data_IF_950587891311
#
_entry.id   IF_950587891311
#
_cell.length_a   1.000
_cell.length_b   1.000
_cell.length_c   1.000
_cell.angle_alpha   90.00
_cell.angle_beta   90.00
_cell.angle_gamma   90.00
#
_symmetry.space_group_name_H-M   'P 1'
#
loop_
_entity.id
_entity.type
_entity.pdbx_description
1 polymer ?
#
# COMPACT_ATOMS: atom_id res chain seq x y z
N UNK A 1 9.80 -6.45 -20.04
CA UNK A 1 8.51 -6.78 -19.52
C UNK A 1 8.51 -6.51 -18.10
N UNK A 2 6.87 -5.39 -17.51
CA UNK A 2 7.43 -4.84 -16.01
C UNK A 2 6.80 -5.72 -15.65
N UNK A 3 8.00 -6.26 -14.07
CA UNK A 3 7.51 -6.51 -13.50
C UNK A 3 5.88 -6.82 -12.78
N UNK A 4 5.96 -7.53 -12.56
CA UNK A 4 4.17 -8.14 -11.86
C UNK A 4 4.27 -7.30 -10.06
N UNK A 5 3.67 -6.40 -9.84
CA UNK A 5 3.57 -5.89 -8.51
C UNK A 5 3.23 -6.66 -7.48
N UNK A 6 4.02 -6.66 -6.08
CA UNK A 6 3.45 -7.61 -5.21
C UNK A 6 1.36 -7.69 -5.20
N UNK A 7 0.72 -7.26 -5.49
CA UNK A 7 -0.54 -6.78 -5.68
C UNK A 7 -1.15 -8.06 -6.52
N UNK A 8 -0.61 -7.19 -7.92
CA UNK A 8 -0.77 -8.51 -9.52
C UNK A 8 -0.33 -9.98 -8.93
N UNK A 9 0.51 -10.43 -8.02
CA UNK A 9 0.86 -11.49 -7.65
C UNK A 9 -0.02 -12.34 -6.67
N UNK A 10 -0.45 -11.51 -5.85
CA UNK A 10 -1.08 -11.65 -4.87
C UNK A 10 -2.86 -11.66 -5.22
N UNK A 11 -2.74 -11.01 -5.94
CA UNK A 11 -4.94 -11.08 -6.67
C UNK A 11 -4.53 -11.97 -7.82
N UNK A 12 -3.74 -12.50 -8.79
CA UNK A 12 -3.49 -13.16 -9.45
C UNK A 12 -3.69 -15.22 -8.51
N UNK A 13 -2.86 -14.71 -7.55
CA UNK A 13 -2.70 -15.95 -6.90
C UNK A 13 -3.86 -16.43 -6.37
N UNK A 14 -4.59 -15.36 -5.63
CA UNK A 14 -6.02 -15.55 -5.35
C UNK A 14 -6.88 -16.33 -6.33
N UNK A 15 -7.14 -15.53 -7.29
CA UNK A 15 -7.84 -15.85 -8.83
C UNK A 15 -7.91 -17.07 -9.23
N UNK A 16 -6.59 -17.68 -9.44
CA UNK A 16 -5.85 -18.81 -9.74
C UNK A 16 -6.63 -19.78 -9.12
N UNK A 17 -6.18 -19.49 -7.83
CA UNK A 17 -6.89 -20.63 -6.43
C UNK A 17 -8.22 -21.26 -6.98
N UNK A 18 -9.06 -20.19 -6.50
CA UNK A 18 -10.52 -20.08 -6.61
C UNK A 18 -10.89 -21.07 -7.74
N UNK A 19 -10.26 -20.79 -9.09
CA UNK A 19 -10.59 -20.91 -10.57
C UNK A 19 -10.30 -22.44 -10.39
N UNK A 20 -9.06 -23.04 -9.78
CA UNK A 20 -8.26 -24.50 -9.56
C UNK A 20 -8.80 -25.39 -8.60
N UNK A 21 -9.66 -25.17 -7.70
CA UNK A 21 -9.85 -25.77 -6.00
C UNK A 21 -11.29 -25.70 -6.01
N UNK A 22 -12.10 -24.31 -6.89
CA UNK A 22 -13.72 -24.21 -6.04
C UNK A 22 -14.07 -23.44 -4.72
N UNK A 23 -13.01 -23.53 -4.35
CA UNK A 23 -13.34 -22.98 -2.75
C UNK A 23 -12.30 -21.95 -2.67
N UNK A 24 -12.88 -20.78 -1.38
CA UNK A 24 -12.22 -19.56 -1.40
C UNK A 24 -10.62 -20.08 0.35
N UNK A 25 -9.34 -19.72 0.51
CA UNK A 25 -8.57 -19.92 0.68
C UNK A 25 -9.20 -19.01 2.06
N UNK A 26 -9.14 -20.21 3.11
CA UNK A 26 -9.66 -19.44 4.39
C UNK A 26 -8.67 -19.28 5.38
N UNK A 27 -8.70 -18.01 5.75
CA UNK A 27 -9.00 -17.37 6.94
C UNK A 27 -7.26 -17.87 8.09
N UNK A 28 -6.48 -18.46 7.74
CA UNK A 28 -5.77 -19.05 9.09
C UNK A 28 -4.36 -18.33 9.13
N UNK A 29 -4.25 -17.00 8.49
CA UNK A 29 -3.01 -16.14 8.53
C UNK A 29 -3.02 -15.07 9.18
N UNK A 30 -4.81 -14.95 9.35
CA UNK A 30 -4.69 -13.53 10.28
C UNK A 30 -4.27 -13.83 11.73
N UNK A 31 -5.01 -14.99 11.99
CA UNK A 31 -4.84 -15.04 13.77
C UNK A 31 -3.62 -15.03 14.18
N UNK A 32 -2.58 -15.47 13.03
CA UNK A 32 -0.98 -15.37 13.40
C UNK A 32 -0.04 -14.17 13.73
N UNK A 33 -1.12 -12.87 13.50
CA UNK A 33 -0.42 -11.46 13.75
C UNK A 33 -1.18 -10.98 14.90
N UNK A 34 -1.67 -11.86 16.02
CA UNK A 34 -2.60 -11.79 17.16
C UNK A 34 -1.32 -11.60 18.18
N UNK A 35 -0.11 -12.51 17.56
CA UNK A 35 0.86 -13.02 18.62
C UNK A 35 1.73 -11.65 18.84
N UNK A 36 1.68 -11.61 20.07
CA UNK A 36 2.65 -10.65 20.89
C UNK A 36 3.74 -9.95 20.63
N UNK A 37 4.37 -11.02 19.89
CA UNK A 37 5.77 -10.48 19.38
C UNK A 37 5.83 -9.74 17.34
N UNK A 38 5.00 -10.18 16.76
CA UNK A 38 4.03 -9.81 15.34
C UNK A 38 3.58 -8.59 15.90
N UNK A 39 2.35 -8.23 16.73
CA UNK A 39 1.46 -7.59 16.98
C UNK A 39 2.69 -5.78 17.21
N UNK A 40 3.56 -6.05 17.78
CA UNK A 40 4.82 -5.05 18.26
C UNK A 40 5.01 -4.68 17.01
N UNK A 41 5.13 -4.85 15.62
CA UNK A 41 6.27 -4.55 14.21
C UNK A 41 4.20 -4.08 13.23
N UNK A 42 3.19 -3.69 14.50
CA UNK A 42 2.35 -3.32 13.06
C UNK A 42 1.75 -1.73 13.80
N UNK A 43 1.54 -0.75 12.87
CA UNK A 43 0.56 0.45 12.71
C UNK A 43 -0.49 0.56 12.07
N UNK A 44 -1.79 0.57 13.03
CA UNK A 44 -2.88 1.38 12.24
C UNK A 44 -2.66 2.46 11.54
N UNK A 45 -2.95 2.47 10.43
CA UNK A 45 -3.29 3.42 9.55
C UNK A 45 -4.70 4.05 9.25
N UNK A 46 -4.83 5.13 10.30
CA UNK A 46 -6.01 5.87 10.34
C UNK A 46 -6.61 7.22 9.21
N UNK A 47 -6.50 6.25 8.28
CA UNK A 47 -7.78 7.13 7.04
C UNK A 47 -9.02 7.35 6.72
N UNK A 48 -9.22 8.44 7.04
CA UNK A 48 -10.66 8.62 6.23
C UNK A 48 -10.89 8.56 4.85
N UNK A 49 -11.85 7.21 4.51
CA UNK A 49 -12.30 7.23 2.59
C UNK A 49 -13.44 7.50 2.72
N UNK A 50 -14.49 7.48 1.88
CA UNK A 50 -15.65 7.55 1.13
C UNK A 50 -16.40 6.31 1.56
N UNK A 51 -17.36 6.23 1.86
CA UNK A 51 -18.28 5.07 2.30
C UNK A 51 -18.22 4.14 0.88
N UNK A 52 -18.59 5.06 -0.34
CA UNK A 52 -18.59 3.81 -1.59
C UNK A 52 -17.09 3.26 -1.80
N UNK A 53 -15.89 3.91 -1.37
CA UNK A 53 -14.99 3.38 -1.67
C UNK A 53 -14.52 2.03 -0.36
N UNK A 54 -14.92 1.99 1.35
CA UNK A 54 -14.91 1.48 2.07
C UNK A 54 -16.08 0.26 1.72
N UNK A 55 -17.38 0.44 1.21
CA UNK A 55 -18.29 -0.61 0.60
C UNK A 55 -17.10 -1.60 -0.46
N UNK A 56 -16.74 -0.81 -1.80
CA UNK A 56 -16.19 -1.73 -2.54
C UNK A 56 -15.22 -1.90 -2.60
N UNK A 57 -13.95 -1.95 -1.31
CA UNK A 57 -13.34 -2.60 -1.11
C UNK A 57 -13.53 -3.81 -0.02
N UNK A 58 -14.62 -3.72 0.59
CA UNK A 58 -15.31 -4.98 1.51
C UNK A 58 -16.06 -5.94 0.27
N UNK A 59 -16.81 -5.12 -0.53
CA UNK A 59 -17.23 -6.21 -1.53
C UNK A 59 -15.90 -7.07 -2.60
N UNK A 60 -15.17 -6.78 -2.57
CA UNK A 60 -13.80 -7.19 -3.39
C UNK A 60 -12.99 -8.42 -2.39
N UNK A 61 -13.09 -7.39 -0.95
CA UNK A 61 -12.40 -8.42 -0.21
C UNK A 61 -13.53 -10.22 0.34
N UNK A 62 -14.77 -9.61 0.45
CA UNK A 62 -15.66 -10.77 0.40
C UNK A 62 -15.43 -11.74 -0.59
N UNK A 63 -15.55 -11.39 -1.86
CA UNK A 63 -15.40 -12.12 -3.50
C UNK A 63 -14.45 -13.13 -3.52
N UNK A 64 -13.26 -12.18 -3.42
CA UNK A 64 -11.89 -13.33 -3.49
C UNK A 64 -11.57 -13.61 -2.24
N UNK A 65 -12.64 -14.25 -1.19
CA UNK A 65 -12.07 -14.58 0.36
C UNK A 65 -10.67 -13.88 1.15
N UNK A 66 -10.00 -12.79 0.56
CA UNK A 66 -9.33 -12.25 1.22
C UNK A 66 -9.15 -10.99 2.51
N UNK A 67 -8.29 -11.02 3.47
CA UNK A 67 -8.55 -9.94 4.66
C UNK A 67 -8.42 -8.84 3.90
N UNK A 68 -9.30 -7.64 4.40
CA UNK A 68 -8.85 -6.40 4.17
C UNK A 68 -7.86 -5.75 4.20
N UNK A 69 -7.39 -6.30 5.45
CA UNK A 69 -5.57 -6.03 6.25
C UNK A 69 -4.74 -6.29 4.63
N UNK A 70 -4.59 -7.80 4.83
CA UNK A 70 -4.17 -7.81 3.33
C UNK A 70 -4.16 -6.94 1.97
N UNK A 71 -5.18 -6.50 2.14
CA UNK A 71 -5.90 -5.78 0.60
C UNK A 71 -5.16 -5.10 0.54
N UNK A 72 -5.30 -4.00 1.59
CA UNK A 72 -4.92 -2.98 1.95
C UNK A 72 -3.47 -2.54 2.07
N UNK A 73 -2.79 -4.08 2.26
CA UNK A 73 -1.19 -3.78 3.24
C UNK A 73 -0.82 -3.53 1.84
N UNK A 74 -1.05 -4.34 0.89
CA UNK A 74 -0.56 -4.11 -0.56
C UNK A 74 -1.28 -3.30 -1.64
N UNK A 75 -2.27 -2.89 -1.44
CA UNK A 75 -2.26 -1.94 -1.90
C UNK A 75 -1.62 -0.51 -1.50
N UNK A 76 -1.05 -0.27 -0.10
CA UNK A 76 -0.55 0.82 -0.43
C UNK A 76 1.42 0.52 -0.46
N UNK A 77 1.30 -0.48 -0.46
CA UNK A 77 3.05 -0.70 -0.68
C UNK A 77 2.90 -0.20 -1.97
N UNK A 78 2.22 -0.60 -3.07
CA UNK A 78 2.16 -0.70 -4.52
C UNK A 78 1.96 1.09 -5.04
N UNK A 79 0.91 1.74 -3.93
CA UNK A 79 0.92 3.10 -3.92
C UNK A 79 2.49 3.79 -3.46
N UNK A 80 2.92 3.34 -2.65
CA UNK A 80 4.35 4.22 -2.29
C UNK A 80 5.41 3.66 -3.52
N UNK A 81 5.26 2.36 -3.97
CA UNK A 81 6.68 2.24 -4.82
C UNK A 81 6.02 2.77 -6.49
N UNK A 82 5.03 2.72 -6.70
CA UNK A 82 4.14 4.17 -7.73
C UNK A 82 5.08 5.38 -7.31
N UNK A 83 4.74 5.84 -6.43
CA UNK A 83 4.56 6.98 -5.78
C UNK A 83 6.47 7.54 -6.16
N UNK A 84 6.94 6.43 -5.64
CA UNK A 84 9.25 6.75 -5.32
C UNK A 84 9.23 6.88 -6.88
N UNK A 85 9.21 5.40 -7.43
CA UNK A 85 9.27 5.75 -9.14
C UNK A 85 9.03 7.33 -9.64
N UNK A 86 7.64 7.42 -9.59
CA UNK A 86 7.31 9.09 -10.26
C UNK A 86 7.97 10.18 -9.69
N UNK A 87 8.30 10.40 -8.36
CA UNK A 87 8.97 11.34 -7.63
C UNK A 87 10.97 11.37 -8.03
N UNK A 88 11.49 10.28 -8.46
CA UNK A 88 12.50 9.75 -8.93
C UNK A 88 12.67 10.21 -10.87
N UNK A 89 11.32 9.68 -10.90
CA UNK A 89 11.18 10.16 -13.12
C UNK A 89 11.18 11.75 -13.00
N UNK A 90 10.61 12.57 -11.94
CA UNK A 90 10.04 13.76 -11.82
C UNK A 90 11.55 14.56 -11.39
N UNK A 91 12.55 14.03 -10.97
CA UNK A 91 13.31 15.08 -10.02
C UNK A 91 12.45 15.87 -9.33
N UNK A 92 12.15 15.50 -8.31
CA UNK A 92 11.44 15.73 -7.11
C UNK A 92 11.98 16.47 -5.74
N UNK A 93 13.38 15.51 -5.73
CA UNK A 93 13.83 15.77 -4.73
C UNK A 93 14.89 16.79 -4.71
N UNK A 94 15.40 17.12 -6.10
CA UNK A 94 16.05 17.70 -6.53
C UNK A 94 15.68 19.49 -6.45
N UNK A 95 14.29 19.31 -7.15
CA UNK A 95 13.26 20.37 -7.26
C UNK A 95 12.97 21.09 -5.89
N UNK A 96 12.68 20.37 -5.08
CA UNK A 96 12.93 20.53 -3.38
C UNK A 96 14.35 20.88 -2.30
N UNK A 97 15.18 20.58 -3.04
CA UNK A 97 16.92 20.87 -2.36
C UNK A 97 16.97 21.78 -2.81
N UNK A 98 16.87 22.28 -4.16
CA UNK A 98 16.77 23.80 -4.64
C UNK A 98 16.46 24.71 -4.15
N UNK A 99 14.94 24.35 -3.90
CA UNK A 99 14.20 25.60 -3.27
C UNK A 99 13.92 25.45 -1.77
N UNK A 100 14.38 24.24 -1.06
CA UNK A 100 14.89 24.72 0.28
C UNK A 100 16.19 25.31 0.57
N UNK A 101 17.84 25.33 -0.01
CA UNK A 101 18.43 25.99 -0.36
C UNK A 101 18.46 27.57 -0.67
N UNK A 102 17.48 27.26 -1.60
CA UNK A 102 16.86 29.03 -2.00
C UNK A 102 16.75 29.82 -1.08
N UNK A 103 15.52 29.39 -0.57
CA UNK A 103 15.03 29.85 0.97
C UNK A 103 15.80 29.84 2.40
N UNK A 104 16.72 29.45 2.35
CA UNK A 104 18.56 29.41 3.19
C UNK A 104 18.81 30.50 2.41
N UNK A 105 19.13 30.87 1.81
CA UNK A 105 19.73 32.39 1.45
C UNK A 105 19.14 33.52 1.66
N UNK A 106 17.64 33.53 1.57
CA UNK A 106 17.06 34.71 1.71
C UNK A 106 16.83 35.11 3.27
N UNK A 107 17.38 34.66 3.55
CA UNK A 107 16.83 34.62 5.47
C UNK A 107 18.58 35.67 5.80
N UNK A 108 19.65 35.34 5.40
CA UNK A 108 20.63 36.17 5.71
C UNK A 108 21.07 37.53 5.63
N UNK A 109 20.34 37.93 4.52
CA UNK A 109 20.72 39.56 3.70
C UNK A 109 19.86 40.63 4.67
N UNK A 110 19.04 40.20 5.53
CA UNK A 110 18.66 40.95 6.37
C UNK A 110 18.71 41.07 7.98
N UNK A 111 20.05 41.03 7.87
CA UNK A 111 20.54 41.47 9.56
C UNK A 111 21.30 42.62 9.49
#
# INVERSE_FOLDING_TARGET
>A
MAARSPLDLLVTHATLSIMVEGSLPQSMTDQLLESPEVASQVKNVCAKVSVQLSDEIDNICSFLGISKRKFLEAAFIEAVDRANAIMETEGVHEHLEERTSARRKNKGEEA
#
